data_IF_405642753251
#
_entry.id   IF_405642753251
#
_cell.length_a   1.000
_cell.length_b   1.000
_cell.length_c   1.000
_cell.angle_alpha   90.00
_cell.angle_beta   90.00
_cell.angle_gamma   90.00
#
_symmetry.space_group_name_H-M   'P 1'
#
loop_
_entity.id
_entity.type
_entity.pdbx_description
1 polymer ?
#
# COMPACT_ATOMS: atom_id res chain seq x y z
N UNK A 1 1.58 22.02 -8.94
CA UNK A 1 0.96 20.91 -7.71
C UNK A 1 -0.99 20.73 -8.19
N UNK A 2 -1.20 19.85 -8.51
CA UNK A 2 -2.42 19.53 -8.65
C UNK A 2 -2.64 19.79 -7.07
N UNK A 3 -4.08 20.83 -7.40
CA UNK A 3 -4.49 20.85 -5.24
C UNK A 3 -5.65 19.68 -5.20
N UNK A 4 -4.74 19.49 -3.86
CA UNK A 4 -5.97 18.43 -2.93
C UNK A 4 -7.12 18.88 -2.51
N UNK A 5 -8.40 18.36 -3.19
CA UNK A 5 -9.51 18.88 -2.76
C UNK A 5 -10.49 17.69 -1.77
N UNK A 6 -10.45 18.76 -0.53
CA UNK A 6 -11.42 17.43 0.48
C UNK A 6 -12.26 16.89 -0.09
N UNK A 7 -12.97 16.98 -1.02
CA UNK A 7 -14.03 16.09 -1.65
C UNK A 7 -13.76 14.53 -2.39
N UNK A 8 -12.31 14.80 -2.35
CA UNK A 8 -11.87 13.85 -3.67
C UNK A 8 -12.01 12.16 -2.88
N UNK A 9 -12.67 11.49 -3.62
CA UNK A 9 -12.50 10.09 -3.10
C UNK A 9 -11.05 9.05 -3.46
N UNK A 10 -11.09 8.34 -1.99
CA UNK A 10 -10.19 7.71 -2.46
C UNK A 10 -9.93 6.26 -1.53
N UNK A 11 -9.05 5.32 -2.73
CA UNK A 11 -8.68 4.20 -2.52
C UNK A 11 -7.26 3.96 -1.30
N UNK A 12 -6.80 3.29 -0.80
CA UNK A 12 -5.98 3.13 0.30
C UNK A 12 -5.56 1.52 -0.58
N UNK A 13 -4.45 0.84 -1.17
CA UNK A 13 -4.09 -0.45 -1.25
C UNK A 13 -2.42 0.03 -0.60
N UNK A 14 -2.77 -1.29 0.86
CA UNK A 14 -1.50 -0.97 1.31
C UNK A 14 -0.71 -2.77 0.92
N UNK A 15 0.30 -2.74 0.54
CA UNK A 15 1.30 -4.01 0.29
C UNK A 15 2.16 -3.81 1.61
N UNK A 16 1.41 -4.86 2.76
CA UNK A 16 1.87 -5.07 4.22
C UNK A 16 3.38 -5.92 4.20
N UNK A 17 3.40 -6.43 3.30
CA UNK A 17 4.00 -7.69 2.87
C UNK A 17 5.75 -6.32 2.65
N UNK A 18 5.65 -5.95 1.78
CA UNK A 18 6.68 -4.67 1.41
C UNK A 18 7.02 -4.02 2.56
N UNK A 19 5.72 -3.22 3.07
CA UNK A 19 6.15 -2.48 4.00
C UNK A 19 6.95 -2.99 5.35
N UNK A 20 6.33 -3.70 6.16
CA UNK A 20 6.62 -4.44 6.96
C UNK A 20 8.33 -5.11 6.91
N UNK A 21 8.20 -5.65 5.54
CA UNK A 21 10.04 -6.41 5.22
C UNK A 21 11.31 -5.21 5.70
N UNK A 22 10.49 -3.59 4.90
CA UNK A 22 11.22 -2.27 5.03
C UNK A 22 11.47 -1.79 5.97
N UNK A 23 10.76 -1.79 7.36
CA UNK A 23 10.47 -1.63 8.55
C UNK A 23 11.65 -2.45 9.20
N UNK A 24 11.05 -3.38 9.46
CA UNK A 24 11.83 -4.81 9.86
C UNK A 24 13.36 -4.30 9.56
N UNK A 25 13.85 -4.82 8.16
CA UNK A 25 14.97 -4.71 7.67
C UNK A 25 15.75 -3.67 8.16
N UNK A 26 14.96 -2.51 7.84
CA UNK A 26 15.94 -0.85 7.96
C UNK A 26 15.87 0.00 8.98
N UNK A 27 14.50 -0.22 9.88
CA UNK A 27 14.77 0.27 11.31
C UNK A 27 14.21 -0.53 12.64
N UNK A 28 13.76 -2.02 12.33
CA UNK A 28 13.45 -2.67 13.45
C UNK A 28 12.64 -2.51 14.03
N UNK A 29 11.75 -1.80 13.34
CA UNK A 29 10.15 -1.36 13.94
C UNK A 29 9.34 -1.63 13.09
N UNK A 30 7.73 -1.80 13.61
CA UNK A 30 6.56 -1.91 13.17
C UNK A 30 5.90 -0.72 12.36
N UNK A 31 5.20 -1.00 11.51
CA UNK A 31 4.22 0.06 10.88
C UNK A 31 3.03 0.75 11.73
N UNK A 32 2.76 1.71 11.77
CA UNK A 32 1.65 2.63 12.34
C UNK A 32 0.97 2.55 10.98
N UNK A 33 -0.40 1.76 10.63
CA UNK A 33 -0.83 1.26 10.25
C UNK A 33 -2.03 2.50 10.05
N UNK A 34 -2.39 2.86 11.69
CA UNK A 34 -3.08 4.05 11.80
C UNK A 34 -2.73 5.26 10.90
N UNK A 35 -1.93 5.77 11.37
CA UNK A 35 -0.97 6.73 10.81
C UNK A 35 -0.95 6.96 9.68
N UNK A 36 -0.29 5.65 8.61
CA UNK A 36 -0.68 5.21 7.44
C UNK A 36 -2.12 5.81 6.64
N UNK A 37 -2.85 5.36 7.07
CA UNK A 37 -4.35 5.56 6.63
C UNK A 37 -4.58 7.27 6.50
N UNK A 38 -4.94 7.51 8.09
CA UNK A 38 -4.76 8.84 8.25
C UNK A 38 -3.87 9.71 7.06
N UNK A 39 -2.41 9.44 7.27
CA UNK A 39 -2.25 10.52 6.06
C UNK A 39 -2.58 10.00 4.60
N UNK A 40 -2.68 8.67 4.23
CA UNK A 40 -2.81 8.61 3.02
C UNK A 40 -4.65 8.90 2.92
N UNK A 41 -5.44 9.13 3.61
CA UNK A 41 -6.71 9.84 3.29
C UNK A 41 -6.54 11.31 3.46
N UNK A 42 -5.85 11.98 3.94
CA UNK A 42 -5.70 13.19 4.34
C UNK A 42 -7.04 14.35 5.01
N UNK A 43 -8.03 13.82 5.45
CA UNK A 43 -9.23 14.14 5.63
C UNK A 43 -10.38 14.45 4.10
N UNK A 44 -9.79 13.24 3.38
CA UNK A 44 -10.87 13.07 2.30
C UNK A 44 -11.79 12.13 2.40
N UNK A 45 -12.54 11.68 1.42
CA UNK A 45 -13.57 10.83 1.68
C UNK A 45 -12.91 9.38 0.98
N UNK A 46 -12.62 8.69 2.06
CA UNK A 46 -12.16 7.27 1.87
C UNK A 46 -13.22 6.39 1.53
N UNK A 47 -12.76 5.78 0.09
CA UNK A 47 -13.92 4.97 -0.25
C UNK A 47 -13.89 3.37 -0.06
N UNK A 48 -12.50 3.20 -0.02
CA UNK A 48 -11.90 1.65 0.27
C UNK A 48 -10.35 1.62 0.69
N UNK A 49 -9.82 1.14 1.87
CA UNK A 49 -8.91 0.55 1.81
C UNK A 49 -9.06 -1.01 1.94
N UNK A 50 -7.67 -1.56 2.03
CA UNK A 50 -7.36 -2.69 1.27
C UNK A 50 -6.38 -2.80 2.05
N UNK A 51 -5.18 -3.84 2.85
CA UNK A 51 -4.32 -4.15 3.35
C UNK A 51 -4.02 -5.80 3.02
N UNK A 52 -2.85 -5.73 1.39
CA UNK A 52 -2.90 -7.31 1.54
C UNK A 52 -1.46 -7.64 1.71
N UNK A 53 -1.69 -8.57 2.82
CA UNK A 53 -1.12 -9.54 3.93
C UNK A 53 -1.22 -10.87 3.14
N UNK A 54 0.35 -11.61 4.03
CA UNK A 54 0.59 -13.36 3.10
C UNK A 54 0.46 -13.55 4.84
N UNK A 55 0.17 -14.62 4.81
CA UNK A 55 -0.07 -15.38 5.79
C UNK A 55 0.99 -16.58 6.03
N UNK A 56 1.40 -16.62 7.41
CA UNK A 56 3.08 -16.96 7.15
C UNK A 56 2.71 -18.13 8.91
N UNK A 57 1.71 -18.97 8.65
CA UNK A 57 2.08 -19.72 10.16
C UNK A 57 2.33 -19.54 11.53
N UNK A 58 1.79 -17.90 11.76
CA UNK A 58 2.23 -18.00 13.24
C UNK A 58 1.00 -17.22 13.72
N UNK A 59 1.12 -17.44 15.27
CA UNK A 59 -0.28 -16.87 15.95
C UNK A 59 -0.02 -15.43 16.26
N UNK A 60 0.82 -14.68 15.89
CA UNK A 60 0.89 -13.53 16.35
C UNK A 60 0.36 -12.62 14.95
N UNK A 61 -0.02 -13.63 13.56
CA UNK A 61 -0.60 -12.92 12.65
C UNK A 61 -2.21 -12.64 12.94
N UNK A 62 -3.00 -13.04 13.50
CA UNK A 62 -4.67 -12.97 13.35
C UNK A 62 -4.60 -11.81 14.50
N UNK A 63 -3.66 -11.33 15.11
CA UNK A 63 -3.69 -9.76 16.10
C UNK A 63 -3.44 -8.81 14.86
N UNK A 64 -2.39 -9.19 13.98
CA UNK A 64 -2.09 -8.20 13.28
C UNK A 64 -3.61 -7.96 11.95
N UNK A 65 -4.06 -9.05 12.18
CA UNK A 65 -5.00 -8.68 10.72
C UNK A 65 -6.31 -7.92 11.28
N UNK A 66 -6.85 -8.66 12.52
CA UNK A 66 -7.68 -7.98 13.95
C UNK A 66 -7.42 -6.59 13.70
N UNK A 67 -6.00 -6.45 14.00
CA UNK A 67 -5.39 -5.04 14.34
C UNK A 67 -5.91 -4.16 12.92
N UNK A 68 -5.87 -4.66 11.71
CA UNK A 68 -5.74 -3.73 10.40
C UNK A 68 -7.31 -3.62 10.11
N UNK A 69 -8.05 -4.42 10.80
CA UNK A 69 -9.46 -4.79 10.25
C UNK A 69 -10.08 -3.43 11.30
N UNK A 70 -9.57 -3.33 12.28
CA UNK A 70 -9.93 -2.18 13.39
C UNK A 70 -9.75 -0.87 13.39
N UNK A 71 -8.35 -0.99 12.49
CA UNK A 71 -7.94 0.51 11.52
C UNK A 71 -8.92 0.81 10.78
N UNK A 72 -9.48 -0.22 9.89
CA UNK A 72 -10.20 0.38 8.96
C UNK A 72 -10.28 -0.25 7.67
N UNK A 73 -9.14 -1.19 7.48
CA UNK A 73 -8.94 -2.22 6.33
C UNK A 73 -9.54 -3.23 6.10
N UNK A 74 -9.79 -3.41 4.94
CA UNK A 74 -10.88 -4.54 4.43
C UNK A 74 -9.40 -5.84 4.45
N UNK A 75 -8.89 -6.87 4.97
CA UNK A 75 -7.74 -7.61 4.63
C UNK A 75 -8.19 -8.68 3.62
N UNK A 76 -6.68 -8.80 2.49
CA UNK A 76 -6.63 -9.94 1.90
C UNK A 76 -5.60 -10.42 2.17
N UNK A 77 -5.74 -11.93 2.63
CA UNK A 77 -4.83 -13.01 2.76
C UNK A 77 -4.35 -13.82 1.73
N UNK A 78 -3.32 -13.74 1.86
CA UNK A 78 -2.79 -15.41 0.95
C UNK A 78 -1.82 -16.22 1.37
N UNK A 79 -2.38 -17.94 1.07
CA UNK A 79 -0.94 -18.66 1.76
C UNK A 79 -0.17 -18.48 1.09
N UNK A 80 1.09 -18.59 1.48
CA UNK A 80 2.33 -19.16 0.77
C UNK A 80 2.19 -20.34 0.30
N UNK A 81 2.08 -20.26 -1.23
CA UNK A 81 2.03 -21.39 -1.97
C UNK A 81 3.25 -21.87 -2.17
N UNK A 82 4.16 -23.13 -1.62
CA UNK A 82 4.91 -23.59 -2.44
C UNK A 82 4.63 -24.48 -3.69
N UNK A 83 5.45 -23.79 -4.98
CA UNK A 83 5.08 -24.50 -6.29
C UNK A 83 6.07 -25.99 -6.40
N UNK A 84 5.56 -26.39 -7.25
CA UNK A 84 6.30 -28.35 -7.44
C UNK A 84 8.18 -28.22 -8.11
N UNK A 85 8.27 -26.81 -8.20
CA UNK A 85 9.62 -26.59 -9.16
C UNK A 85 10.21 -25.41 -7.49
N UNK A 86 9.73 -26.08 -6.47
CA UNK A 86 10.67 -25.56 -5.23
C UNK A 86 10.54 -24.10 -5.11
N UNK A 87 10.07 -23.24 -6.10
CA UNK A 87 9.64 -21.63 -6.07
C UNK A 87 8.38 -21.42 -5.05
N UNK A 88 8.77 -20.19 -3.46
CA UNK A 88 7.76 -19.86 -2.85
C UNK A 88 7.20 -18.66 -3.84
N UNK A 89 6.14 -18.19 -3.74
CA UNK A 89 5.43 -17.24 -5.28
C UNK A 89 4.38 -16.49 -4.10
N UNK A 90 4.31 -15.78 -3.36
CA UNK A 90 3.03 -15.43 -2.31
C UNK A 90 2.86 -13.67 -2.93
N UNK A 91 3.83 -13.00 -3.39
CA UNK A 91 3.36 -11.93 -3.91
C UNK A 91 1.99 -11.50 -4.21
N UNK A 92 1.44 -9.82 -3.71
CA UNK A 92 0.18 -9.96 -3.93
C UNK A 92 -0.11 -8.55 -5.33
N UNK A 93 1.36 -8.66 -5.95
CA UNK A 93 1.22 -7.27 -7.30
C UNK A 93 0.03 -7.83 -8.66
N UNK A 94 -0.70 -8.63 -8.67
CA UNK A 94 -1.66 -8.66 -9.52
C UNK A 94 -2.63 -8.51 -8.77
N UNK A 95 -3.13 -9.05 -8.03
CA UNK A 95 -4.34 -8.71 -7.03
C UNK A 95 -4.83 -7.10 -7.34
N UNK A 96 -3.57 -7.10 -6.45
CA UNK A 96 -3.17 -5.51 -6.03
C UNK A 96 -3.49 -4.64 -7.33
N UNK A 97 -3.00 -5.00 -8.89
CA UNK A 97 -2.75 -3.98 -9.96
C UNK A 97 -4.26 -4.62 -10.43
N UNK A 98 -5.01 -5.58 -10.39
CA UNK A 98 -6.42 -5.81 -10.61
C UNK A 98 -7.58 -4.66 -9.76
N UNK A 99 -7.59 -4.86 -8.49
CA UNK A 99 -8.39 -4.04 -7.20
C UNK A 99 -7.95 -2.72 -7.61
N UNK A 100 -6.81 -2.45 -7.63
CA UNK A 100 -6.68 -0.31 -8.05
C UNK A 100 -7.42 -0.20 -9.84
N UNK A 101 -7.41 -1.30 -11.09
CA UNK A 101 -8.32 -0.93 -11.71
C UNK A 101 -9.65 -0.69 -11.86
N UNK A 102 -10.03 -1.88 -10.95
CA UNK A 102 -11.78 -2.26 -10.70
C UNK A 102 -11.86 -0.50 -10.07
N UNK A 103 -11.23 -0.26 -8.67
CA UNK A 103 -11.39 1.04 -7.83
C UNK A 103 -10.92 2.39 -8.76
N UNK A 104 -10.39 2.90 -9.80
CA UNK A 104 -10.24 3.55 -10.60
C UNK A 104 -11.33 4.46 -11.14
N UNK A 105 -12.48 3.28 -11.36
CA UNK A 105 -13.97 4.29 -11.95
C UNK A 105 -14.79 4.69 -10.79
N UNK A 106 -14.34 4.40 -9.28
CA UNK A 106 -15.28 5.01 -8.56
C UNK A 106 -14.32 5.64 -8.18
N UNK A 107 -12.98 5.77 -7.56
CA UNK A 107 -12.63 7.24 -6.79
C UNK A 107 -11.36 8.29 -7.98
N UNK A 108 -11.57 9.28 -6.92
CA UNK A 108 -10.53 9.82 -7.87
C UNK A 108 -8.74 9.83 -7.05
N UNK A 109 -8.43 9.46 -6.83
CA UNK A 109 -7.29 9.25 -5.97
C UNK A 109 -7.19 7.34 -5.54
N UNK A 110 -6.02 7.03 -6.22
CA UNK A 110 -5.52 5.57 -4.97
C UNK A 110 -4.04 6.32 -4.87
N UNK A 111 -4.17 5.67 -3.70
CA UNK A 111 -2.79 5.79 -2.75
C UNK A 111 -2.14 4.37 -2.60
N UNK A 112 -0.96 3.87 -3.29
CA UNK A 112 -0.14 3.06 -3.34
C UNK A 112 0.60 3.02 -1.91
N UNK A 113 0.45 2.31 -1.05
CA UNK A 113 1.50 2.08 0.24
C UNK A 113 2.27 0.82 -0.01
N UNK A 114 3.88 0.74 -1.06
CA UNK A 114 4.61 0.20 -1.08
C UNK A 114 5.54 0.83 -1.92
N UNK A 115 7.08 0.25 -1.88
CA UNK A 115 8.10 0.66 -2.94
C UNK A 115 8.40 -0.20 -4.34
N UNK A 116 7.83 -1.11 -4.47
CA UNK A 116 8.05 -2.04 -5.44
C UNK A 116 7.90 -1.44 -7.01
N UNK A 117 8.46 -1.54 -7.52
CA UNK A 117 9.12 -0.51 -8.84
C UNK A 117 7.88 -1.20 -10.02
N UNK A 118 7.51 -2.87 -9.81
CA UNK A 118 6.92 -3.25 -10.78
C UNK A 118 5.64 -2.95 -10.66
N UNK A 119 4.85 -1.77 -10.05
CA UNK A 119 3.63 -1.12 -10.14
C UNK A 119 4.01 0.45 -10.98
N UNK A 120 4.98 0.66 -11.31
CA UNK A 120 4.96 2.04 -11.92
C UNK A 120 4.36 1.89 -13.87
N UNK A 121 4.01 0.79 -13.74
CA UNK A 121 2.95 0.63 -14.90
C UNK A 121 1.60 1.05 -14.64
N UNK A 122 1.36 0.42 -13.45
CA UNK A 122 -0.24 0.43 -12.88
C UNK A 122 -0.35 1.38 -12.68
N UNK A 123 0.75 2.70 -11.72
CA UNK A 123 0.45 4.26 -11.96
C UNK A 123 0.24 5.08 -13.35
N UNK A 124 1.17 4.62 -14.56
CA UNK A 124 0.73 5.00 -15.68
C UNK A 124 -0.72 4.87 -16.14
N UNK A 125 -1.30 3.38 -15.77
CA UNK A 125 -2.93 3.02 -16.09
C UNK A 125 -3.48 3.80 -15.79
N UNK A 126 -3.79 4.09 -14.29
CA UNK A 126 -4.66 4.53 -13.36
C UNK A 126 -4.41 6.28 -13.88
N UNK A 127 -3.66 6.84 -14.37
CA UNK A 127 -3.42 8.27 -15.02
C UNK A 127 -4.17 8.41 -15.86
N UNK A 128 -3.67 7.54 -17.05
CA UNK A 128 -4.66 7.04 -17.89
C UNK A 128 -5.93 6.91 -17.92
N UNK A 129 -6.03 6.68 -16.73
CA UNK A 129 -7.56 6.64 -16.70
C UNK A 129 -8.34 7.94 -15.74
N UNK A 130 -7.39 8.90 -15.83
CA UNK A 130 -7.91 10.24 -15.18
C UNK A 130 -7.97 9.55 -13.41
N UNK A 131 -6.94 9.37 -12.98
CA UNK A 131 -7.29 8.99 -11.06
C UNK A 131 -5.79 9.55 -10.65
N UNK A 132 -5.59 10.37 -10.05
CA UNK A 132 -4.52 10.66 -9.48
C UNK A 132 -3.99 9.61 -8.20
N UNK A 133 -2.84 9.10 -8.93
CA UNK A 133 -1.97 8.56 -8.41
C UNK A 133 -1.03 8.83 -6.84
N UNK A 134 -0.89 8.74 -5.92
CA UNK A 134 -0.24 8.97 -4.31
C UNK A 134 0.36 7.98 -4.21
N UNK A 135 2.02 7.73 -4.07
CA UNK A 135 3.08 6.66 -3.48
C UNK A 135 3.25 6.82 -2.15
N UNK A 136 2.89 5.86 -1.20
CA UNK A 136 3.61 5.61 0.13
C UNK A 136 4.58 4.64 0.30
N UNK A 137 5.96 4.95 0.69
CA UNK A 137 6.85 3.97 0.76
C UNK A 137 7.86 4.89 1.51
N UNK A 138 9.13 4.00 2.05
CA UNK A 138 10.21 3.93 2.32
C UNK A 138 11.20 4.57 1.09
N UNK A 139 11.85 5.63 1.20
CA UNK A 139 12.24 6.13 -0.30
C UNK A 139 13.33 5.66 -0.56
N UNK A 140 14.47 4.86 0.68
CA UNK A 140 15.62 4.19 0.45
C UNK A 140 15.39 3.37 0.56
N UNK A 141 13.84 2.45 0.16
CA UNK A 141 13.92 0.95 -0.48
C UNK A 141 12.83 1.47 -1.57
N UNK A 142 12.13 2.53 -2.23
CA UNK A 142 11.49 2.31 -2.94
C UNK A 142 11.86 2.90 -4.75
N UNK A 143 11.38 2.15 -5.65
CA UNK A 143 11.89 2.24 -6.81
C UNK A 143 12.17 3.90 -7.46
N UNK A 144 13.27 4.18 -8.38
CA UNK A 144 13.27 5.51 -8.62
C UNK A 144 12.17 5.73 -9.79
N UNK A 145 11.78 4.46 -10.25
CA UNK A 145 10.61 4.54 -11.68
C UNK A 145 9.11 4.45 -11.35
N UNK A 146 9.00 3.86 -9.55
CA UNK A 146 7.84 4.26 -8.99
C UNK A 146 7.47 5.47 -8.74
N UNK A 147 8.26 6.56 -8.32
CA UNK A 147 8.32 7.75 -7.92
C UNK A 147 8.05 8.62 -9.06
N UNK A 148 8.70 8.85 -9.95
CA UNK A 148 8.82 9.20 -11.22
C UNK A 148 7.26 8.87 -12.08
N UNK A 149 6.55 7.84 -11.61
CA UNK A 149 5.65 7.73 -12.75
C UNK A 149 4.38 7.77 -11.58
N UNK A 150 4.38 8.60 -10.51
CA UNK A 150 3.60 8.44 -9.14
C UNK A 150 2.93 10.54 -9.64
N UNK A 151 1.88 10.54 -9.26
CA UNK A 151 1.70 11.91 -9.21
C UNK A 151 1.87 12.83 -7.97
N UNK A 152 2.31 12.30 -6.94
CA UNK A 152 3.18 12.12 -5.24
C UNK A 152 3.71 11.00 -4.93
N UNK A 153 4.78 11.71 -4.14
CA UNK A 153 5.22 10.44 -3.08
C UNK A 153 5.91 10.71 -1.78
N UNK A 154 5.16 10.29 -0.75
CA UNK A 154 5.37 10.42 0.62
C UNK A 154 6.70 8.83 0.99
N UNK A 155 7.92 9.87 1.61
CA UNK A 155 8.44 8.93 1.95
C UNK A 155 8.26 9.09 3.63
N UNK A 156 7.92 7.63 3.70
CA UNK A 156 7.89 7.14 5.31
C UNK A 156 8.93 7.81 6.10
N UNK A 157 10.23 7.13 5.09
CA UNK A 157 10.89 7.79 6.25
C UNK A 157 11.62 8.90 6.82
N UNK A 158 11.36 9.60 6.16
CA UNK A 158 10.98 11.29 6.38
C UNK A 158 10.64 11.79 7.70
N UNK A 159 9.26 10.99 8.74
CA UNK A 159 8.84 10.72 9.34
C UNK A 159 8.45 9.48 10.30
N UNK A 160 9.72 9.17 10.60
CA UNK A 160 10.16 7.85 11.42
C UNK A 160 9.13 7.44 12.36
N UNK A 161 8.98 8.86 13.70
CA UNK A 161 8.40 8.88 14.53
C UNK A 161 6.74 8.93 14.46
N UNK A 162 6.23 9.28 13.03
CA UNK A 162 4.82 9.25 13.00
C UNK A 162 4.77 7.93 12.73
N UNK A 163 5.13 7.11 11.38
CA UNK A 163 4.97 6.21 11.12
C UNK A 163 5.60 4.46 11.08
N UNK A 164 6.87 4.46 11.93
CA UNK A 164 6.85 3.54 12.90
C UNK A 164 6.62 3.55 14.49
N UNK A 165 6.72 2.50 14.75
CA UNK A 165 6.21 2.30 16.16
C UNK A 165 7.85 1.18 17.13
#
# INVERSE_FOLDING_TARGET
MTDIHPDQRVAVLADSQNLYHTAQSRFSRNIDYTQLLSRAVQDRQLIRAIAYVIRADSPEEESFFDALEDIGFETKIKDIKTFADGSKKADWDVGMSLDAVTLANHVDVVVLCTGDGDFSRLCSHLRHMGVRVEVMGFGSSTADELVDAADNFLDLSDREEVFLL
#
